data_IF_925955020494
#
_entry.id   IF_925955020494
#
_cell.length_a   1.000
_cell.length_b   1.000
_cell.length_c   1.000
_cell.angle_alpha   90.00
_cell.angle_beta   90.00
_cell.angle_gamma   90.00
#
_symmetry.space_group_name_H-M   'P 1'
#
loop_
_entity.id
_entity.type
_entity.pdbx_description
1 polymer ?
#
# COMPACT_ATOMS: atom_id res chain seq x y z
N UNK A 1 3.80 -0.27 13.97
CA UNK A 1 3.45 -1.35 12.64
C UNK A 1 2.13 -1.20 12.50
N UNK A 2 0.87 -0.51 11.90
CA UNK A 2 -0.64 -1.07 11.47
C UNK A 2 -0.75 -1.17 10.30
N UNK A 3 -1.11 -2.41 9.98
CA UNK A 3 -1.45 -3.17 9.02
C UNK A 3 -2.71 -3.89 8.88
N UNK A 4 -3.30 -3.96 7.92
CA UNK A 4 -4.90 -4.31 7.21
C UNK A 4 -5.19 -4.57 5.82
N UNK A 5 -6.11 -5.57 5.80
CA UNK A 5 -6.32 -5.95 3.88
C UNK A 5 -7.10 -4.81 3.83
N UNK A 6 -7.51 -4.19 2.46
CA UNK A 6 -8.26 -3.11 2.36
C UNK A 6 -8.53 -3.52 0.96
N UNK A 7 -9.64 -2.98 0.42
CA UNK A 7 -10.45 -2.99 -0.90
C UNK A 7 -9.52 -1.67 -1.84
N UNK A 8 -9.93 -1.77 -3.03
CA UNK A 8 -9.38 -0.93 -3.70
C UNK A 8 -10.23 -0.60 -4.66
N UNK A 9 -11.23 0.31 -4.67
CA UNK A 9 -12.26 0.85 -5.61
C UNK A 9 -11.73 1.57 -7.20
N UNK A 10 -12.57 1.06 -7.87
CA UNK A 10 -12.09 1.84 -9.18
C UNK A 10 -11.61 2.79 -9.91
N UNK A 11 -11.71 3.80 -8.48
CA UNK A 11 -11.29 5.27 -8.38
C UNK A 11 -9.51 5.43 -8.04
N UNK A 12 -9.57 3.76 -7.29
CA UNK A 12 -8.15 3.97 -6.58
C UNK A 12 -8.31 4.13 -4.97
N UNK A 13 -9.48 4.48 -4.66
CA UNK A 13 -9.51 4.76 -2.99
C UNK A 13 -9.23 3.47 -2.40
N UNK A 14 -7.73 3.85 -1.49
CA UNK A 14 -8.33 2.51 -0.11
C UNK A 14 -9.10 2.47 0.95
N UNK A 15 -9.96 1.63 1.00
CA UNK A 15 -10.76 2.01 2.14
C UNK A 15 -10.54 1.41 3.19
N UNK A 16 -9.45 2.06 4.18
CA UNK A 16 -8.88 1.81 5.15
C UNK A 16 -8.16 3.06 5.56
N UNK A 17 -8.73 3.51 7.12
CA UNK A 17 -8.36 5.03 7.43
C UNK A 17 -7.60 4.89 8.64
N UNK A 18 -7.86 2.98 9.48
CA UNK A 18 -6.58 3.05 10.66
C UNK A 18 -5.03 3.46 10.50
N UNK A 19 -4.61 3.04 9.32
CA UNK A 19 -3.23 3.85 8.55
C UNK A 19 -2.82 5.11 8.55
N UNK A 20 -3.99 5.78 7.77
CA UNK A 20 -3.81 7.00 7.70
C UNK A 20 -4.15 7.81 9.19
N UNK A 21 -5.13 7.43 10.39
CA UNK A 21 -4.59 7.94 11.38
C UNK A 21 -3.76 7.62 12.36
N UNK A 22 -3.03 6.20 11.92
CA UNK A 22 -1.59 5.57 12.92
C UNK A 22 -0.37 6.57 12.41
N UNK A 23 -0.61 7.41 11.24
CA UNK A 23 0.56 7.86 10.38
C UNK A 23 0.21 9.38 10.88
N UNK A 24 -0.71 10.07 11.69
CA UNK A 24 -1.04 11.21 11.94
C UNK A 24 -1.40 12.17 10.95
N UNK A 25 -1.81 11.66 9.82
CA UNK A 25 -1.81 12.33 8.06
C UNK A 25 -3.43 13.12 8.57
N UNK A 26 -3.45 13.83 7.93
CA UNK A 26 -4.81 14.74 7.92
C UNK A 26 -4.89 14.90 6.66
N UNK A 27 -6.57 15.48 6.01
CA UNK A 27 -6.94 15.47 5.27
C UNK A 27 -6.46 16.96 3.89
N UNK A 28 -5.75 16.53 3.06
CA UNK A 28 -4.94 17.95 2.04
C UNK A 28 -3.39 17.51 2.00
N UNK A 29 -2.77 17.43 3.50
CA UNK A 29 -1.96 16.71 3.10
C UNK A 29 -1.46 16.27 2.12
N UNK A 30 -0.22 16.89 1.67
CA UNK A 30 0.26 16.18 0.14
C UNK A 30 1.54 15.10 -0.08
N UNK A 31 0.62 14.16 -0.90
CA UNK A 31 1.50 12.74 -0.55
C UNK A 31 2.34 12.54 -2.01
N UNK A 32 3.06 11.58 -1.96
CA UNK A 32 4.08 11.39 -3.13
C UNK A 32 4.12 9.85 -3.16
N UNK A 33 3.91 9.20 -4.27
CA UNK A 33 3.45 7.83 -4.31
C UNK A 33 5.37 7.62 -5.41
N UNK A 34 5.74 6.38 -4.73
CA UNK A 34 6.72 5.81 -5.24
C UNK A 34 6.56 4.20 -5.46
N UNK A 35 6.22 4.07 -6.71
CA UNK A 35 6.86 2.58 -7.02
C UNK A 35 8.03 1.86 -6.81
N UNK A 36 7.56 0.97 -6.41
CA UNK A 36 8.34 -0.43 -6.39
C UNK A 36 7.97 -1.64 -7.04
N UNK A 37 8.97 -2.47 -6.98
CA UNK A 37 8.84 -3.77 -8.00
C UNK A 37 7.39 -4.71 -8.09
N UNK A 38 6.98 -4.44 -6.71
CA UNK A 38 5.96 -5.12 -6.35
C UNK A 38 4.83 -4.22 -5.82
N UNK A 39 4.84 -3.23 -4.76
CA UNK A 39 4.39 -2.34 -4.18
C UNK A 39 4.30 -0.96 -4.21
N UNK A 40 4.01 -0.26 -3.46
CA UNK A 40 4.23 1.33 -3.49
C UNK A 40 4.37 1.82 -1.91
N UNK A 41 5.46 2.63 -1.91
CA UNK A 41 5.84 3.80 -1.09
C UNK A 41 4.65 5.14 -1.12
N UNK A 42 4.13 5.64 -0.25
CA UNK A 42 3.53 6.56 0.08
C UNK A 42 3.98 7.47 1.20
N UNK A 43 4.17 8.96 0.96
CA UNK A 43 5.05 9.41 2.05
C UNK A 43 4.29 10.83 2.45
N UNK A 44 4.28 11.76 3.00
CA UNK A 44 4.03 13.40 2.89
C UNK A 44 5.26 13.65 2.16
N UNK A 45 4.74 15.00 1.20
CA UNK A 45 5.81 15.27 0.29
C UNK A 45 5.15 17.14 0.12
N UNK A 46 5.70 17.90 0.68
CA UNK A 46 5.38 19.40 0.50
C UNK A 46 4.60 19.36 -1.46
N UNK A 47 5.71 18.95 -1.80
CA UNK A 47 5.85 18.99 -3.57
C UNK A 47 4.75 17.96 -4.14
N UNK A 48 4.00 17.16 -3.19
CA UNK A 48 3.49 15.95 -4.12
C UNK A 48 2.50 16.26 -4.78
N UNK A 49 1.17 15.73 -5.71
CA UNK A 49 0.87 16.38 -6.52
C UNK A 49 -0.75 15.79 -6.11
N UNK A 50 -1.04 14.80 -5.35
CA UNK A 50 -1.94 14.21 -4.73
C UNK A 50 -2.08 14.58 -3.13
N UNK A 51 -3.29 14.06 -2.58
CA UNK A 51 -3.79 14.65 -0.92
C UNK A 51 -4.31 13.24 -0.68
N UNK A 52 -4.16 13.34 0.53
CA UNK A 52 -5.08 12.45 1.55
C UNK A 52 -6.34 13.75 1.28
N UNK A 53 -7.45 12.65 0.93
CA UNK A 53 -9.01 13.38 0.26
C UNK A 53 -9.66 13.52 1.72
N UNK A 54 -10.11 14.54 1.41
CA UNK A 54 -11.13 15.40 2.66
C UNK A 54 -11.95 14.33 3.48
N UNK A 55 -12.14 12.98 3.16
CA UNK A 55 -12.86 11.95 3.90
C UNK A 55 -11.77 10.98 4.73
N UNK A 56 -9.96 11.11 4.66
CA UNK A 56 -9.18 10.96 5.33
C UNK A 56 -8.83 9.43 4.55
N UNK A 57 -8.70 9.63 3.41
CA UNK A 57 -8.04 8.06 2.71
C UNK A 57 -7.26 8.48 1.30
N UNK A 58 -6.14 7.09 0.96
CA UNK A 58 -5.55 7.76 0.30
C UNK A 58 -5.92 6.64 -0.89
N UNK A 59 -5.38 7.75 -1.90
CA UNK A 59 -6.26 7.67 -3.28
C UNK A 59 -5.20 6.93 -4.33
N UNK A 60 -4.66 5.92 -4.79
CA UNK A 60 -3.62 5.86 -5.72
C UNK A 60 -4.02 6.08 -6.84
N UNK A 61 -3.21 6.89 -7.31
CA UNK A 61 -3.24 7.74 -8.85
C UNK A 61 -3.36 6.83 -10.11
N UNK A 62 -3.60 7.06 -11.21
CA UNK A 62 -3.90 6.24 -12.46
C UNK A 62 -2.53 5.48 -12.72
N UNK A 63 -1.75 6.20 -12.88
CA UNK A 63 -0.05 6.20 -12.75
C UNK A 63 0.27 4.65 -12.57
N UNK A 64 0.04 5.25 -11.16
CA UNK A 64 0.67 3.99 -9.91
C UNK A 64 -0.52 2.35 -10.33
N UNK A 65 -1.80 2.72 -10.23
CA UNK A 65 -2.33 1.66 -10.54
C UNK A 65 -2.45 0.96 -11.72
N UNK A 66 -1.44 1.59 -13.05
CA UNK A 66 -1.43 0.85 -13.90
C UNK A 66 -0.43 0.00 -14.03
N UNK A 67 0.85 0.49 -13.15
CA UNK A 67 1.99 0.12 -12.46
C UNK A 67 2.04 -1.53 -12.24
N UNK A 68 1.35 -1.25 -11.36
CA UNK A 68 1.37 -2.09 -10.13
C UNK A 68 -0.02 -3.13 -10.29
N UNK A 69 -0.56 -2.85 -11.71
CA UNK A 69 -1.68 -4.05 -12.15
C UNK A 69 -2.62 -3.96 -11.05
N UNK A 70 -2.83 -2.83 -10.27
CA UNK A 70 -4.18 -2.75 -9.46
C UNK A 70 -5.69 -2.78 -10.05
N UNK A 71 -6.08 -4.20 -9.89
CA UNK A 71 -7.77 -3.98 -10.60
C UNK A 71 -8.99 -3.84 -9.49
N UNK A 72 -9.85 -2.81 -10.53
CA UNK A 72 -10.71 -2.44 -9.57
C UNK A 72 -11.43 -3.36 -8.49
N UNK A 73 -11.95 -3.48 -7.18
CA UNK A 73 -12.39 -4.25 -6.45
C UNK A 73 -11.53 -5.40 -5.45
N UNK A 74 -9.62 -5.07 -6.37
CA UNK A 74 -8.76 -5.86 -5.57
C UNK A 74 -8.63 -5.39 -3.80
N UNK A 75 -8.03 -6.70 -3.58
CA UNK A 75 -7.56 -6.61 -2.07
C UNK A 75 -5.83 -6.30 -1.93
N UNK A 76 -5.65 -5.08 -1.34
CA UNK A 76 -4.22 -4.97 -0.91
C UNK A 76 -4.13 -5.26 0.64
N UNK A 77 -2.67 -5.27 0.88
CA UNK A 77 -2.06 -5.54 2.01
C UNK A 77 -1.37 -3.91 2.04
N UNK A 78 -2.38 -3.07 3.27
CA UNK A 78 -1.60 -1.57 3.85
C UNK A 78 -0.94 -2.21 4.62
N UNK A 79 0.46 -0.98 5.13
CA UNK A 79 1.44 -1.23 6.21
C UNK A 79 1.39 0.04 6.53
N UNK A 80 0.85 0.65 7.18
CA UNK A 80 1.59 1.90 7.93
C UNK A 80 2.87 1.87 9.10
N UNK A 81 3.80 2.49 9.13
CA UNK A 81 5.16 2.39 9.65
C UNK A 81 5.06 4.01 10.42
N UNK A 82 4.61 4.42 11.17
CA UNK A 82 4.11 5.74 12.11
C UNK A 82 6.09 6.57 12.17
N UNK A 83 6.60 5.39 12.59
CA UNK A 83 7.97 5.43 12.90
C UNK A 83 9.10 6.08 12.09
N UNK A 84 8.76 5.80 10.51
CA UNK A 84 9.21 6.45 9.32
C UNK A 84 8.19 7.66 8.47
N UNK A 85 7.31 7.69 9.54
CA UNK A 85 6.04 8.60 8.12
C UNK A 85 5.86 7.90 6.88
N UNK A 86 5.71 6.66 6.62
CA UNK A 86 5.28 6.01 5.33
C UNK A 86 4.32 4.54 5.48
N UNK A 87 3.62 5.21 4.67
CA UNK A 87 2.55 3.66 4.25
C UNK A 87 3.08 2.87 2.98
N UNK A 88 3.72 1.97 2.96
CA UNK A 88 3.19 0.93 2.13
C UNK A 88 2.30 0.08 1.69
N UNK A 89 2.14 -0.06 0.15
CA UNK A 89 0.42 -0.86 -0.44
C UNK A 89 0.90 -1.54 -0.98
N UNK A 90 1.06 -3.44 -0.86
CA UNK A 90 1.06 -4.44 -1.26
C UNK A 90 -0.05 -4.93 -2.21
N UNK A 91 -0.10 -5.14 -3.50
CA UNK A 91 -0.70 -6.37 -4.22
C UNK A 91 -0.58 -7.89 -3.35
N UNK A 92 -1.64 -8.39 -3.04
CA UNK A 92 -1.77 -9.95 -2.66
C UNK A 92 -0.63 -10.70 -2.93
N UNK A 93 -1.00 -10.63 -4.55
CA UNK A 93 0.32 -11.51 -5.10
C UNK A 93 1.93 -11.46 -4.93
N UNK A 94 2.22 -10.14 -4.51
CA UNK A 94 3.33 -10.00 -3.41
C UNK A 94 3.48 -10.15 -2.41
N UNK A 95 2.44 -10.29 -1.53
CA UNK A 95 2.64 -10.99 -0.36
C UNK A 95 2.45 -12.25 -0.28
N UNK A 96 1.99 -13.32 -1.45
CA UNK A 96 2.00 -14.72 -1.53
C UNK A 96 3.73 -15.34 -2.01
N UNK A 97 4.55 -14.36 -2.73
CA UNK A 97 6.05 -14.32 -3.28
C UNK A 97 6.59 -14.06 -2.06
N UNK A 98 6.83 -12.84 -1.62
CA UNK A 98 7.24 -12.88 -0.32
C UNK A 98 7.29 -13.36 0.80
N UNK A 99 6.00 -14.21 1.17
CA UNK A 99 5.66 -15.27 1.98
C UNK A 99 6.51 -16.63 1.54
N UNK A 100 6.29 -16.55 0.29
CA UNK A 100 6.61 -18.03 -0.45
C UNK A 100 8.05 -18.58 -0.23
N UNK A 101 9.10 -17.24 -0.30
CA UNK A 101 10.35 -17.35 -0.76
C UNK A 101 10.52 -16.88 0.88
N UNK A 102 10.21 -16.47 1.75
CA UNK A 102 10.47 -16.43 3.50
C UNK A 102 10.35 -18.02 3.95
N UNK A 103 9.22 -18.76 3.06
CA UNK A 103 9.28 -20.12 3.60
C UNK A 103 9.95 -21.08 3.35
N UNK A 104 10.32 -20.55 1.91
CA UNK A 104 11.66 -21.36 1.73
C UNK A 104 12.61 -21.05 2.45
N UNK A 105 12.50 -19.97 2.39
CA UNK A 105 14.44 -19.93 3.69
C UNK A 105 14.52 -20.16 4.50
N UNK A 106 13.34 -20.26 5.62
CA UNK A 106 12.93 -21.08 6.65
C UNK A 106 13.29 -22.54 6.36
N UNK A 107 12.95 -22.86 5.33
CA UNK A 107 12.63 -24.96 5.34
C UNK A 107 11.69 -25.41 5.34
N UNK A 108 10.49 -24.41 5.60
CA UNK A 108 9.42 -24.48 5.86
C UNK A 108 8.60 -25.68 4.81
N UNK A 109 8.60 -24.82 3.55
CA UNK A 109 8.39 -25.44 2.57
C UNK A 109 9.07 -26.42 2.10
N UNK A 110 9.31 -27.34 1.84
CA UNK A 110 10.49 -28.07 0.97
C UNK A 110 9.94 -28.28 -0.51
N UNK A 111 11.16 -27.84 -1.11
CA UNK A 111 11.18 -27.93 -2.66
C UNK A 111 10.42 -29.36 -3.04
N UNK A 112 9.70 -30.04 -3.54
CA UNK A 112 8.59 -31.17 -4.08
C UNK A 112 9.33 -30.87 -5.48
N UNK A 113 10.43 -31.14 -5.80
CA UNK A 113 10.45 -30.81 -7.37
C UNK A 113 9.55 -31.80 -8.31
#
# INVERSE_FOLDING_TARGET
MVAAIASVDGRGRIAERSVVRALGWQAGQRLQFRPLQQAVLVRLDSQGLFTVTGQGYVRLPAPVRHWCLFSAGERVLVAARPEHGVLIVHTLVAVEALLAEHHIALGVVSDER
#
